data_IF_689031677684
#
_entry.id   IF_689031677684
#
_cell.length_a   1.000
_cell.length_b   1.000
_cell.length_c   1.000
_cell.angle_alpha   90.00
_cell.angle_beta   90.00
_cell.angle_gamma   90.00
#
_symmetry.space_group_name_H-M   'P 1'
#
loop_
_entity.id
_entity.type
_entity.pdbx_description
1 polymer ?
#
# COMPACT_ATOMS: atom_id res chain seq x y z
N UNK A 1 -2.36 19.02 13.38
CA UNK A 1 -3.13 17.71 12.88
C UNK A 1 -4.85 17.68 13.82
N UNK A 2 -5.59 16.75 13.25
CA UNK A 2 -6.80 17.09 13.59
C UNK A 2 -7.34 16.76 15.39
N UNK A 3 -8.35 17.20 15.47
CA UNK A 3 -8.27 16.51 17.29
C UNK A 3 -9.66 16.09 17.41
N UNK A 4 -9.90 15.21 18.32
CA UNK A 4 -11.25 14.61 18.82
C UNK A 4 -11.70 13.81 17.84
N UNK A 5 -10.52 12.79 17.23
CA UNK A 5 -10.61 11.76 16.79
C UNK A 5 -11.02 9.89 17.47
N UNK A 6 -11.90 9.69 17.76
CA UNK A 6 -12.37 8.44 18.15
C UNK A 6 -11.69 7.00 17.60
N UNK A 7 -11.85 7.16 16.41
CA UNK A 7 -11.11 6.03 15.55
C UNK A 7 -10.26 6.57 14.72
N UNK A 8 -9.19 5.22 13.78
CA UNK A 8 -8.73 5.95 12.66
C UNK A 8 -8.87 4.31 11.97
N UNK A 9 -9.87 4.22 11.08
CA UNK A 9 -9.65 2.97 9.81
C UNK A 9 -8.75 2.68 8.53
N UNK A 10 -7.95 2.11 7.88
CA UNK A 10 -7.76 2.25 6.24
C UNK A 10 -8.01 1.12 5.72
N UNK A 11 -8.60 1.22 4.75
CA UNK A 11 -8.93 0.44 3.75
C UNK A 11 -8.40 0.66 2.82
N UNK A 12 -7.67 -0.71 1.95
CA UNK A 12 -7.10 -0.42 0.98
C UNK A 12 -7.72 -1.45 -0.21
N UNK A 13 -7.97 -0.40 -1.55
CA UNK A 13 -9.13 -1.31 -2.33
C UNK A 13 -7.59 -2.02 -3.54
N UNK A 14 -7.99 -3.51 -3.99
CA UNK A 14 -7.09 -4.54 -4.92
C UNK A 14 -7.33 -4.15 -6.19
N UNK A 15 -8.40 -3.58 -6.45
CA UNK A 15 -9.40 -3.72 -7.70
C UNK A 15 -10.61 -4.27 -7.73
N UNK A 16 -10.92 -4.83 -7.05
CA UNK A 16 -11.84 -6.11 -6.59
C UNK A 16 -12.34 -5.86 -5.36
N UNK A 17 -11.84 -5.62 -4.36
CA UNK A 17 -12.67 -5.52 -3.15
C UNK A 17 -12.03 -4.39 -2.10
N UNK A 18 -11.92 -4.40 -1.36
CA UNK A 18 -11.81 -3.37 0.06
C UNK A 18 -11.16 -4.69 1.23
N UNK A 19 -9.92 -4.29 1.23
CA UNK A 19 -9.16 -4.93 2.47
C UNK A 19 -8.50 -4.23 3.08
N UNK A 20 -8.62 -4.88 4.83
CA UNK A 20 -8.22 -3.86 5.95
C UNK A 20 -6.44 -4.06 5.95
N UNK A 21 -6.03 -4.85 5.14
CA UNK A 21 -4.09 -5.41 5.42
C UNK A 21 -3.85 -5.27 3.65
N UNK A 22 -2.47 -4.95 3.37
CA UNK A 22 -2.25 -4.76 2.56
C UNK A 22 -0.56 -5.39 2.28
N UNK A 23 -0.82 -6.58 1.63
CA UNK A 23 0.27 -7.86 1.61
C UNK A 23 1.59 -8.02 0.56
N UNK A 24 0.98 -6.55 -0.76
CA UNK A 24 1.90 -6.27 -1.71
C UNK A 24 2.48 -5.32 -1.03
N UNK A 25 4.36 -5.93 -1.13
CA UNK A 25 5.51 -5.00 -0.98
C UNK A 25 6.12 -4.06 -2.16
N UNK A 26 5.82 -4.54 -3.76
CA UNK A 26 6.21 -4.55 -4.75
C UNK A 26 4.89 -3.24 -5.36
N UNK A 27 3.79 -3.25 -4.65
CA UNK A 27 2.66 -2.45 -5.82
C UNK A 27 1.87 -1.55 -4.54
N UNK A 28 1.22 -0.67 -4.63
CA UNK A 28 0.44 0.02 -4.01
C UNK A 28 -1.09 -0.83 -4.34
N UNK A 29 -2.28 -0.24 -3.30
CA UNK A 29 -3.63 -0.62 -3.35
C UNK A 29 -3.95 0.64 -4.53
N UNK A 30 -4.79 -0.01 -5.91
CA UNK A 30 -5.29 1.28 -6.38
C UNK A 30 -6.07 2.48 -6.09
N UNK A 31 -6.71 2.17 -4.65
CA UNK A 31 -6.96 3.39 -3.61
C UNK A 31 -6.80 2.77 -2.53
N UNK A 32 -6.79 3.74 -1.35
CA UNK A 32 -6.96 3.63 -0.19
C UNK A 32 -8.12 4.58 -0.05
N UNK A 33 -8.88 4.14 1.45
CA UNK A 33 -9.77 4.65 2.04
C UNK A 33 -9.43 4.86 3.24
N UNK A 34 -9.37 6.33 3.70
CA UNK A 34 -9.11 6.69 5.19
C UNK A 34 -10.38 7.19 5.97
N UNK A 35 -10.72 6.74 6.82
CA UNK A 35 -12.33 6.55 7.36
C UNK A 35 -11.74 6.98 9.17
N UNK A 36 -12.16 8.09 9.26
CA UNK A 36 -11.95 8.85 10.68
C UNK A 36 -13.59 8.23 11.15
N UNK A 37 -13.50 8.32 12.40
CA UNK A 37 -14.49 8.93 13.76
C UNK A 37 -14.18 10.03 14.35
N UNK A 38 -14.87 10.90 14.34
CA UNK A 38 -14.76 12.43 15.13
C UNK A 38 -16.39 12.00 15.96
N UNK A 39 -16.23 12.99 17.35
CA UNK A 39 -16.88 12.97 18.25
C UNK A 39 -17.98 13.94 17.75
N UNK A 40 -17.67 14.63 17.36
CA UNK A 40 -18.73 15.98 16.76
C UNK A 40 -19.58 15.57 15.67
N UNK A 41 -18.65 14.73 14.42
CA UNK A 41 -19.35 14.54 13.00
C UNK A 41 -19.54 13.27 13.03
N UNK A 42 -18.96 12.42 13.72
CA UNK A 42 -19.16 10.79 13.32
C UNK A 42 -18.27 10.22 12.41
N UNK A 43 -19.21 9.54 11.56
CA UNK A 43 -17.84 8.82 10.54
C UNK A 43 -18.07 9.70 9.83
N UNK A 44 -16.37 10.07 8.91
CA UNK A 44 -16.22 10.59 7.79
C UNK A 44 -15.08 9.74 6.63
N UNK A 45 -15.33 9.65 5.71
CA UNK A 45 -14.69 8.84 4.70
C UNK A 45 -13.70 9.91 3.54
N UNK A 46 -12.51 9.72 3.17
CA UNK A 46 -12.48 9.74 1.91
C UNK A 46 -11.33 9.02 1.58
N UNK A 47 -11.26 8.84 -0.07
CA UNK A 47 -10.94 7.77 -1.29
C UNK A 47 -10.27 8.66 -1.90
N UNK A 48 -8.64 7.86 -2.06
CA UNK A 48 -7.64 8.61 -3.07
C UNK A 48 -7.25 7.46 -3.64
N UNK A 49 -7.03 7.83 -5.39
CA UNK A 49 -6.81 6.69 -5.38
C UNK A 49 -4.69 6.64 -6.20
N UNK A 50 -4.44 5.75 -6.50
CA UNK A 50 -2.60 5.80 -6.01
C UNK A 50 -2.29 5.83 -7.34
N UNK A 51 -0.84 6.44 -7.52
CA UNK A 51 -0.38 5.65 -8.86
C UNK A 51 -0.17 4.49 -8.98
N UNK A 52 -0.47 4.26 -10.27
CA UNK A 52 -0.14 2.59 -10.94
C UNK A 52 1.38 2.27 -10.76
N UNK A 53 1.69 1.43 -10.62
CA UNK A 53 3.35 1.01 -11.03
C UNK A 53 3.82 -0.53 -9.93
N UNK A 54 4.25 -0.94 -10.57
CA UNK A 54 5.18 -2.12 -9.94
C UNK A 54 6.86 -1.24 -9.78
N UNK A 55 7.26 -2.07 -8.22
CA UNK A 55 8.44 -1.97 -7.99
C UNK A 55 9.16 -2.83 -8.56
N UNK A 56 10.41 -2.55 -9.65
CA UNK A 56 11.55 -3.42 -10.66
C UNK A 56 12.01 -4.09 -9.49
N UNK A 57 12.95 -5.33 -9.29
CA UNK A 57 13.70 -5.95 -8.70
C UNK A 57 14.70 -5.96 -9.19
N UNK A 58 15.65 -4.78 -9.00
CA UNK A 58 16.82 -4.39 -9.55
C UNK A 58 17.62 -6.13 -9.86
N UNK A 59 17.82 -6.76 -10.69
CA UNK A 59 19.21 -7.77 -11.03
C UNK A 59 20.47 -7.30 -10.73
N UNK A 60 20.77 -7.59 -9.16
CA UNK A 60 21.94 -7.85 -8.63
C UNK A 60 22.82 -8.89 -8.58
N UNK A 61 23.27 -9.17 -9.71
CA UNK A 61 24.47 -9.78 -10.07
C UNK A 61 24.02 -11.27 -10.41
N UNK A 62 24.21 -11.49 -11.40
CA UNK A 62 24.49 -12.84 -12.15
C UNK A 62 25.96 -12.55 -12.87
N UNK A 63 27.12 -13.05 -11.92
CA UNK A 63 28.56 -13.04 -12.45
C UNK A 63 29.45 -13.51 -11.27
N UNK A 64 30.22 -14.32 -11.10
CA UNK A 64 30.82 -15.38 -11.96
C UNK A 64 31.02 -16.67 -11.66
N UNK A 65 30.23 -17.64 -12.11
CA UNK A 65 30.67 -19.37 -12.61
C UNK A 65 30.89 -19.42 -13.66
N UNK A 66 32.42 -19.63 -13.76
CA UNK A 66 33.11 -19.97 -14.44
C UNK A 66 35.00 -19.60 -14.58
N UNK A 67 35.65 -20.80 -14.83
CA UNK A 67 35.47 -22.11 -15.22
C UNK A 67 37.37 -22.51 -14.91
N UNK A 68 37.48 -23.48 -14.35
CA UNK A 68 39.04 -24.09 -13.92
C UNK A 68 39.46 -24.67 -15.34
N UNK A 69 40.56 -24.20 -16.16
CA UNK A 69 41.61 -24.71 -16.70
C UNK A 69 42.60 -24.05 -16.79
N UNK A 70 43.58 -24.86 -16.87
CA UNK A 70 45.54 -24.40 -17.13
C UNK A 70 46.61 -24.96 -15.93
#
# INVERSE_FOLDING_TARGET
LLTQVESFDMRFYDGKQWKKEWDSNKELPKAVSVVLKLKDYGEIARTYLTPDGKLAESERNKASEGNNNG
#
